data_IF_434738005424
#
_entry.id   IF_434738005424
#
_cell.length_a   1.000
_cell.length_b   1.000
_cell.length_c   1.000
_cell.angle_alpha   90.00
_cell.angle_beta   90.00
_cell.angle_gamma   90.00
#
_symmetry.space_group_name_H-M   'P 1'
#
loop_
_entity.id
_entity.type
_entity.pdbx_description
1 polymer ?
#
# COMPACT_ATOMS: atom_id res chain seq x y z
N UNK A 1 22.21 -6.50 5.69
CA UNK A 1 21.00 -7.66 4.84
C UNK A 1 20.23 -6.34 5.02
N UNK A 2 19.63 -5.80 3.64
CA UNK A 2 18.67 -4.35 3.55
C UNK A 2 17.50 -5.04 3.52
N UNK A 3 16.45 -4.95 5.07
CA UNK A 3 15.04 -5.32 5.14
C UNK A 3 14.30 -4.69 3.90
N UNK A 4 13.68 -5.73 3.42
CA UNK A 4 12.45 -4.80 2.47
C UNK A 4 11.02 -4.32 3.64
N UNK A 5 10.85 -3.05 2.97
CA UNK A 5 9.72 -2.41 3.36
C UNK A 5 8.35 -2.81 3.86
N UNK A 6 8.07 -4.46 3.20
CA UNK A 6 7.35 -5.15 3.33
C UNK A 6 7.54 -6.14 4.67
N UNK A 7 8.35 -6.41 5.61
CA UNK A 7 8.90 -6.85 6.61
C UNK A 7 8.82 -5.90 7.74
N UNK A 8 8.88 -4.64 7.47
CA UNK A 8 8.48 -3.56 8.82
C UNK A 8 7.28 -3.01 8.63
N UNK A 9 6.51 -3.18 7.74
CA UNK A 9 5.20 -2.91 7.82
C UNK A 9 4.34 -3.57 7.28
N UNK A 10 3.80 -4.28 7.47
CA UNK A 10 2.74 -5.65 7.61
C UNK A 10 1.67 -5.50 6.82
N UNK A 11 2.37 -5.47 5.20
CA UNK A 11 1.53 -5.21 4.30
C UNK A 11 2.40 -6.00 2.99
N UNK A 12 1.38 -6.61 1.85
CA UNK A 12 2.09 -7.80 1.28
C UNK A 12 2.69 -6.53 0.20
N UNK A 13 4.20 -7.67 -0.65
CA UNK A 13 3.87 -6.85 -1.91
C UNK A 13 3.51 -6.37 -3.36
N UNK A 14 2.61 -7.60 -3.12
CA UNK A 14 1.55 -7.01 -4.15
C UNK A 14 0.94 -5.15 -4.06
N UNK A 15 -0.27 -5.24 -2.95
CA UNK A 15 -0.21 -3.97 -2.01
C UNK A 15 0.85 -3.29 -2.39
N UNK A 16 1.97 -2.74 -1.81
CA UNK A 16 3.05 -1.96 -2.26
C UNK A 16 2.97 -1.79 -3.58
N UNK A 17 3.18 -2.80 -4.44
CA UNK A 17 2.59 -2.32 -5.71
C UNK A 17 1.95 -1.69 -6.40
N UNK A 18 0.84 -2.16 -5.96
CA UNK A 18 -0.64 -1.61 -6.54
C UNK A 18 -0.50 0.09 -5.78
N UNK A 19 0.20 0.38 -4.41
CA UNK A 19 -0.34 1.64 -4.27
C UNK A 19 0.78 3.06 -4.85
N UNK A 20 2.41 2.12 -4.89
CA UNK A 20 2.82 3.05 -6.29
C UNK A 20 2.19 2.96 -7.54
N UNK A 21 1.47 1.99 -8.42
CA UNK A 21 1.24 1.96 -9.55
C UNK A 21 -0.06 2.65 -9.57
N UNK A 22 -1.19 3.10 -8.46
CA UNK A 22 -1.84 3.80 -8.34
C UNK A 22 -1.53 5.46 -8.38
N UNK A 23 -0.37 6.03 -8.10
CA UNK A 23 0.22 7.16 -7.30
C UNK A 23 -0.30 7.41 -6.17
N UNK A 24 -0.62 6.50 -5.20
CA UNK A 24 -1.18 6.87 -4.08
C UNK A 24 0.73 6.88 -2.96
N UNK A 25 1.91 6.81 -3.57
CA UNK A 25 2.64 6.77 -2.63
C UNK A 25 3.43 7.16 -3.76
N UNK A 26 5.16 8.01 -3.31
CA UNK A 26 6.03 8.18 -4.50
C UNK A 26 6.73 7.19 -4.34
N UNK A 27 7.37 6.65 -5.12
CA UNK A 27 8.27 5.71 -5.71
C UNK A 27 9.86 6.47 -5.98
N UNK A 28 11.36 5.67 -5.92
CA UNK A 28 12.39 5.86 -6.48
C UNK A 28 12.78 4.85 -7.34
N UNK A 29 13.34 4.37 -8.56
CA UNK A 29 13.60 3.56 -9.10
C UNK A 29 14.96 3.37 -9.01
N UNK A 30 15.76 2.58 -8.09
CA UNK A 30 17.15 2.36 -8.28
C UNK A 30 17.66 0.92 -9.31
N UNK A 31 18.50 0.82 -9.41
CA UNK A 31 18.99 -0.61 -10.04
C UNK A 31 18.02 -0.88 -10.00
N UNK A 32 16.87 -1.45 -11.21
CA UNK A 32 15.82 -2.18 -11.00
C UNK A 32 14.79 -2.48 -9.61
N UNK A 33 15.01 -1.56 -8.76
CA UNK A 33 14.61 -1.93 -7.69
C UNK A 33 13.29 -0.46 -7.43
N UNK A 34 12.08 -0.47 -7.59
CA UNK A 34 11.37 0.49 -6.51
C UNK A 34 11.69 0.78 -4.92
N UNK A 35 11.78 1.66 -4.84
CA UNK A 35 12.20 2.03 -3.09
C UNK A 35 11.16 3.66 -2.80
N UNK A 36 10.32 3.01 -1.64
CA UNK A 36 9.41 3.80 -1.05
C UNK A 36 10.03 4.68 0.16
N UNK A 37 9.76 6.07 0.58
CA UNK A 37 10.05 6.48 1.78
C UNK A 37 9.47 6.01 2.87
N UNK A 38 10.08 5.45 3.87
CA UNK A 38 9.55 4.78 5.15
C UNK A 38 8.64 6.30 5.72
N UNK A 39 8.49 7.10 6.12
CA UNK A 39 7.94 7.99 6.25
C UNK A 39 6.93 8.60 6.25
N UNK A 40 6.98 8.57 4.19
CA UNK A 40 5.72 8.97 3.28
C UNK A 40 4.51 7.59 3.26
N UNK A 41 5.27 6.53 3.91
CA UNK A 41 4.51 4.74 3.64
C UNK A 41 4.04 4.73 4.89
N UNK A 42 4.13 5.15 6.40
CA UNK A 42 3.63 5.21 7.46
C UNK A 42 2.17 6.15 7.26
N UNK A 43 2.91 7.75 6.48
CA UNK A 43 1.91 8.22 7.23
C UNK A 43 0.80 7.87 6.35
N UNK A 44 0.93 7.10 5.12
CA UNK A 44 -0.11 6.74 4.70
C UNK A 44 -0.95 5.55 5.26
N UNK A 45 -0.32 4.64 5.53
CA UNK A 45 -1.06 3.39 6.75
C UNK A 45 -1.70 4.01 7.73
N UNK A 46 -1.17 5.10 8.52
CA UNK A 46 -1.99 5.64 9.52
C UNK A 46 -3.47 6.22 8.96
N UNK A 47 -2.99 7.21 8.04
CA UNK A 47 -4.21 7.67 7.16
C UNK A 47 -5.36 6.50 6.81
N UNK A 48 -4.93 5.65 6.15
CA UNK A 48 -6.27 4.14 5.96
C UNK A 48 -6.55 3.70 7.17
N UNK A 49 -5.77 3.13 7.94
CA UNK A 49 -6.02 2.39 9.47
C UNK A 49 -7.44 3.48 9.93
N UNK A 50 -7.45 5.16 9.55
CA UNK A 50 -8.50 5.51 10.04
C UNK A 50 -9.87 6.06 9.23
N UNK A 51 -9.58 5.56 8.13
CA UNK A 51 -10.23 5.61 7.04
C UNK A 51 -11.65 4.55 6.99
N UNK A 52 -12.97 5.27 7.43
CA UNK A 52 -13.87 4.20 7.03
C UNK A 52 -14.18 3.36 6.38
N UNK A 53 -14.02 1.83 6.35
CA UNK A 53 -14.55 0.53 5.44
C UNK A 53 -15.47 0.81 4.90
N UNK A 54 -15.52 1.18 3.90
CA UNK A 54 -17.09 1.36 3.00
C UNK A 54 -16.95 -0.06 2.43
N UNK A 55 -18.02 -0.97 3.11
CA UNK A 55 -18.97 -1.68 2.65
C UNK A 55 -19.15 -1.98 1.39
N UNK A 56 -19.37 -2.90 0.59
CA UNK A 56 -19.99 -2.59 -0.80
C UNK A 56 -21.41 -2.64 -0.69
N UNK A 57 -22.30 -2.20 -0.66
CA UNK A 57 -23.52 -1.30 -1.09
C UNK A 57 -23.76 -3.16 -2.03
N UNK A 58 -24.84 -4.26 -0.96
CA UNK A 58 -24.97 -5.65 -1.38
C UNK A 58 -25.55 -5.80 -2.61
N UNK A 59 -24.66 -5.84 -3.43
CA UNK A 59 -24.92 -5.98 -5.05
C UNK A 59 -26.20 -7.29 -4.70
N UNK A 60 -27.32 -7.12 -5.57
CA UNK A 60 -28.31 -8.39 -5.55
C UNK A 60 -27.71 -9.72 -5.44
N UNK A 61 -28.04 -10.54 -4.82
CA UNK A 61 -27.83 -12.17 -5.02
C UNK A 61 -28.22 -12.13 -6.02
N UNK A 62 -27.67 -12.79 -6.97
CA UNK A 62 -28.30 -13.45 -7.92
C UNK A 62 -28.28 -15.62 -7.35
N UNK A 63 -29.44 -15.42 -7.04
CA UNK A 63 -30.19 -16.47 -7.42
C UNK A 63 -29.82 -17.41 -8.52
#
# INVERSE_FOLDING_TARGET
>A
MKRSTSMLLKISLSFAYALVNRGEISCYQIRGCKRVREDELEAYLERVKHEPVRLPARSKKHF
#
